data_IF_617098535110
#
_entry.id   IF_617098535110
#
_cell.length_a   1.000
_cell.length_b   1.000
_cell.length_c   1.000
_cell.angle_alpha   90.00
_cell.angle_beta   90.00
_cell.angle_gamma   90.00
#
_symmetry.space_group_name_H-M   'P 1'
#
loop_
_entity.id
_entity.type
_entity.pdbx_description
1 polymer ?
#
# COMPACT_ATOMS: atom_id res chain seq x y z
N UNK A 1 53.46 7.14 -19.52
CA UNK A 1 51.91 7.56 -19.96
C UNK A 1 51.35 6.47 -19.35
N UNK A 2 51.36 7.01 -17.85
CA UNK A 2 49.92 6.09 -17.62
C UNK A 2 49.15 7.08 -17.45
N UNK A 3 47.96 7.07 -18.53
CA UNK A 3 46.43 7.75 -18.23
C UNK A 3 45.82 7.34 -17.21
N UNK A 4 45.82 7.99 -16.09
CA UNK A 4 44.44 8.37 -14.98
C UNK A 4 43.45 8.80 -15.44
N UNK A 5 42.72 7.69 -16.10
CA UNK A 5 41.07 8.07 -16.66
C UNK A 5 40.31 8.26 -15.06
N UNK A 6 40.15 9.20 -14.52
CA UNK A 6 39.23 9.37 -12.95
C UNK A 6 37.76 9.88 -14.25
N UNK A 7 37.52 9.04 -13.85
CA UNK A 7 36.14 9.11 -14.35
C UNK A 7 35.42 9.60 -13.04
N UNK A 8 35.17 11.10 -12.74
CA UNK A 8 34.78 11.95 -11.53
C UNK A 8 33.34 12.26 -12.43
N UNK A 9 32.17 11.63 -12.30
CA UNK A 9 30.87 11.88 -12.52
C UNK A 9 30.23 11.62 -11.26
N UNK A 10 30.41 12.10 -10.13
CA UNK A 10 29.45 12.16 -8.98
C UNK A 10 28.10 12.71 -9.10
N UNK A 11 27.14 11.96 -9.75
CA UNK A 11 25.77 11.96 -9.42
C UNK A 11 25.74 11.15 -8.21
N UNK A 12 25.12 12.06 -7.14
CA UNK A 12 25.07 11.41 -5.72
C UNK A 12 24.47 10.11 -5.81
N UNK A 13 25.00 9.03 -6.05
CA UNK A 13 24.68 7.53 -5.95
C UNK A 13 25.21 7.21 -4.44
N UNK A 14 24.25 6.94 -3.56
CA UNK A 14 24.38 6.18 -2.18
C UNK A 14 25.60 5.09 -2.64
N UNK A 15 26.10 4.78 -1.76
CA UNK A 15 26.82 3.91 -1.82
C UNK A 15 26.31 2.29 -1.22
N UNK A 16 26.60 1.35 -1.63
CA UNK A 16 25.79 0.05 -1.29
C UNK A 16 25.63 -0.65 0.59
N UNK A 17 26.77 0.24 0.76
CA UNK A 17 26.99 -0.21 2.64
C UNK A 17 26.02 1.18 2.94
N UNK A 18 25.79 2.25 2.20
CA UNK A 18 25.60 3.46 2.94
C UNK A 18 23.50 3.21 2.87
N UNK A 19 23.52 2.61 2.17
CA UNK A 19 22.10 2.14 1.57
C UNK A 19 21.84 0.90 2.77
N UNK A 20 23.05 -0.35 2.94
CA UNK A 20 22.35 -1.16 3.70
C UNK A 20 22.35 -0.80 5.41
N UNK A 21 22.80 0.35 5.85
CA UNK A 21 23.20 1.06 6.91
C UNK A 21 21.64 1.45 7.73
N UNK A 22 21.22 2.50 6.33
CA UNK A 22 20.48 3.57 6.60
C UNK A 22 18.88 2.98 6.90
N UNK A 23 18.60 1.63 5.44
CA UNK A 23 17.54 0.55 5.62
C UNK A 23 17.51 -0.84 6.33
N UNK A 24 18.60 -0.19 7.20
CA UNK A 24 18.66 -1.52 8.56
C UNK A 24 19.30 -3.05 7.96
N UNK A 25 19.74 -3.38 7.06
CA UNK A 25 20.02 -4.14 6.52
C UNK A 25 21.18 -4.98 6.61
N UNK A 26 21.36 -6.34 7.21
CA UNK A 26 22.39 -7.11 7.51
C UNK A 26 22.31 -8.36 6.63
N UNK A 27 23.80 -8.40 6.37
CA UNK A 27 24.09 -9.55 5.07
C UNK A 27 25.48 -10.50 5.30
N UNK A 28 25.29 -11.96 5.26
CA UNK A 28 26.33 -12.55 5.17
C UNK A 28 26.97 -12.12 4.52
N UNK A 29 28.79 -12.42 4.09
CA UNK A 29 29.74 -11.66 2.91
C UNK A 29 29.48 -12.22 2.19
N UNK A 30 28.21 -13.72 1.75
CA UNK A 30 28.29 -14.38 0.05
C UNK A 30 26.97 -13.07 -0.30
N UNK A 31 26.03 -12.90 1.18
CA UNK A 31 24.75 -12.39 0.56
C UNK A 31 24.96 -10.98 -0.06
N UNK A 32 25.72 -10.55 0.98
CA UNK A 32 26.56 -8.95 0.82
C UNK A 32 27.23 -8.66 -1.00
N UNK A 33 27.63 -9.49 -1.38
CA UNK A 33 28.11 -9.44 -2.57
C UNK A 33 26.86 -9.71 -3.98
N UNK A 34 25.48 -10.35 -3.68
CA UNK A 34 24.53 -10.50 -4.21
C UNK A 34 24.05 -9.49 -4.22
N UNK A 35 23.63 -8.89 -3.24
CA UNK A 35 22.99 -7.85 -2.70
C UNK A 35 22.94 -6.32 -3.69
N UNK A 36 24.72 -6.27 -3.28
CA UNK A 36 25.36 -5.44 -4.19
C UNK A 36 25.26 -5.79 -5.69
N UNK A 37 24.99 -6.68 -6.40
CA UNK A 37 25.05 -6.85 -7.95
C UNK A 37 23.94 -6.25 -7.67
N UNK A 38 22.71 -6.72 -7.20
CA UNK A 38 21.38 -6.09 -7.36
C UNK A 38 21.04 -4.72 -7.30
N UNK A 39 21.78 -4.12 -6.18
CA UNK A 39 21.63 -2.69 -5.88
C UNK A 39 22.01 -1.87 -7.46
N UNK A 40 23.00 -2.64 -7.50
CA UNK A 40 24.28 -1.49 -8.73
C UNK A 40 23.34 -2.12 -10.30
N UNK A 41 22.78 -3.46 -10.59
CA UNK A 41 21.84 -2.95 -11.52
C UNK A 41 20.10 -2.38 -11.35
N UNK A 42 20.01 -2.21 -9.88
CA UNK A 42 18.81 -1.05 -10.29
C UNK A 42 19.10 0.23 -10.19
N UNK A 43 20.62 0.30 -9.67
CA UNK A 43 21.06 2.05 -9.52
C UNK A 43 20.96 2.33 -11.35
N UNK A 44 21.52 1.49 -11.93
CA UNK A 44 21.45 1.67 -13.50
C UNK A 44 20.05 1.56 -14.10
N UNK A 45 18.83 1.02 -13.92
CA UNK A 45 17.67 1.54 -14.03
C UNK A 45 17.36 2.70 -13.89
N UNK A 46 17.16 2.77 -12.47
CA UNK A 46 17.01 3.93 -12.03
C UNK A 46 17.60 5.49 -12.81
N UNK A 47 18.83 5.38 -12.79
CA UNK A 47 20.20 6.33 -13.59
C UNK A 47 18.78 6.62 -15.20
N UNK A 48 18.84 5.58 -15.66
CA UNK A 48 18.24 4.95 -17.56
C UNK A 48 16.82 5.78 -17.16
N UNK A 49 16.05 5.17 -16.24
CA UNK A 49 15.06 5.91 -15.86
C UNK A 49 14.64 7.70 -15.88
N UNK A 50 15.44 8.14 -14.82
CA UNK A 50 15.43 9.37 -14.31
C UNK A 50 15.68 10.41 -15.79
N UNK A 51 16.57 9.87 -16.50
CA UNK A 51 16.85 10.44 -17.57
C UNK A 51 15.44 11.06 -18.41
N UNK A 52 14.54 10.23 -18.64
CA UNK A 52 13.57 10.79 -19.50
C UNK A 52 12.11 10.61 -18.99
N UNK A 53 12.09 9.96 -17.51
CA UNK A 53 10.97 9.54 -16.67
C UNK A 53 9.97 10.78 -16.12
N UNK A 54 9.17 10.84 -16.33
CA UNK A 54 7.56 11.66 -15.96
C UNK A 54 7.89 11.82 -14.56
N UNK A 55 8.37 10.62 -13.58
CA UNK A 55 8.41 11.05 -12.54
C UNK A 55 9.83 10.54 -11.60
N UNK A 56 9.59 10.64 -10.34
CA UNK A 56 11.09 10.38 -10.18
C UNK A 56 11.12 8.38 -8.97
N UNK A 57 12.45 7.77 -9.44
CA UNK A 57 12.76 6.54 -8.79
C UNK A 57 13.96 6.91 -7.98
N UNK A 58 14.30 6.42 -6.67
CA UNK A 58 14.98 6.40 -6.24
C UNK A 58 16.13 4.98 -6.07
N UNK A 59 17.10 5.27 -5.33
CA UNK A 59 17.93 4.24 -5.01
C UNK A 59 18.37 3.79 -3.72
N UNK A 60 17.60 4.63 -2.72
CA UNK A 60 17.72 4.75 -1.62
C UNK A 60 16.22 4.01 -0.69
N UNK A 61 15.49 3.60 -1.04
CA UNK A 61 14.48 2.58 -0.32
C UNK A 61 14.62 1.44 -0.24
N UNK A 62 13.96 0.96 0.58
CA UNK A 62 13.80 -0.26 1.23
C UNK A 62 14.08 -1.73 0.31
N UNK A 63 13.44 -1.73 -1.30
CA UNK A 63 14.02 -2.41 -1.97
C UNK A 63 14.63 -2.12 -3.25
N UNK A 64 15.75 -1.64 -2.86
CA UNK A 64 16.89 -1.72 -3.88
C UNK A 64 18.03 -2.15 -3.84
N UNK A 65 17.86 -3.60 -2.98
CA UNK A 65 18.99 -4.74 -3.46
C UNK A 65 18.12 -6.12 -3.68
N UNK A 66 16.94 -5.39 -3.94
CA UNK A 66 15.97 -6.96 -4.27
C UNK A 66 15.85 -6.76 -5.65
N UNK A 67 15.89 -8.34 -6.15
CA UNK A 67 15.50 -8.34 -7.92
C UNK A 67 13.78 -8.34 -7.75
N UNK A 68 13.08 -7.82 -9.25
CA UNK A 68 12.05 -7.64 -9.15
C UNK A 68 11.33 -9.03 -8.59
N UNK A 69 11.46 -10.48 -9.13
CA UNK A 69 10.99 -11.71 -8.54
C UNK A 69 10.58 -11.33 -6.99
N UNK A 70 11.98 -11.46 -6.14
CA UNK A 70 11.95 -11.20 -4.98
C UNK A 70 11.17 -10.24 -4.01
N UNK A 71 11.23 -8.35 -4.54
CA UNK A 71 9.99 -8.07 -4.54
C UNK A 71 8.89 -8.52 -4.36
N UNK A 72 8.00 -9.00 -5.95
CA UNK A 72 6.90 -9.98 -6.23
C UNK A 72 6.46 -10.76 -5.12
N UNK A 73 7.69 -11.42 -4.64
CA UNK A 73 6.86 -12.60 -3.13
C UNK A 73 5.73 -12.25 -2.46
N UNK A 74 6.41 -10.26 -2.26
CA UNK A 74 5.68 -9.12 -1.15
C UNK A 74 4.02 -8.88 -1.93
N UNK A 75 4.08 -9.40 -2.79
CA UNK A 75 2.34 -8.94 -3.75
C UNK A 75 1.67 -10.03 -3.32
N UNK A 76 0.79 -10.39 -2.11
CA UNK A 76 0.15 -11.90 -2.29
C UNK A 76 -1.32 -11.61 -2.14
N UNK A 77 -2.11 -11.67 -3.27
CA UNK A 77 -3.49 -11.73 -3.25
C UNK A 77 -4.14 -12.76 -3.67
N UNK A 78 -5.38 -13.18 -2.81
CA UNK A 78 -6.00 -14.20 -3.27
C UNK A 78 -7.11 -14.40 -4.65
N UNK A 79 -7.28 -13.75 -4.78
CA UNK A 79 -8.47 -13.38 -6.04
C UNK A 79 -8.42 -14.80 -7.38
N UNK A 80 -9.20 -15.73 -6.60
CA UNK A 80 -9.69 -16.92 -7.46
C UNK A 80 -10.98 -16.71 -7.80
N UNK A 81 -11.82 -15.77 -7.24
CA UNK A 81 -13.25 -15.70 -7.78
C UNK A 81 -13.56 -14.24 -7.49
N UNK A 82 -14.25 -13.65 -8.04
CA UNK A 82 -15.14 -12.25 -7.74
C UNK A 82 -15.59 -12.38 -6.61
N UNK A 83 -15.52 -11.50 -5.82
CA UNK A 83 -16.19 -11.60 -4.27
C UNK A 83 -17.63 -10.94 -4.50
N UNK A 84 -18.47 -11.44 -4.31
CA UNK A 84 -19.56 -10.57 -3.94
C UNK A 84 -19.96 -9.35 -2.95
N UNK A 85 -20.52 -8.51 -3.32
CA UNK A 85 -21.16 -7.64 -2.46
C UNK A 85 -21.65 -6.34 -2.83
N UNK A 86 -22.18 -5.93 -1.97
CA UNK A 86 -23.25 -4.47 -2.31
C UNK A 86 -22.30 -3.68 -2.98
N UNK A 87 -23.27 -3.32 -4.26
CA UNK A 87 -22.32 -2.60 -5.16
C UNK A 87 -23.07 -0.78 -4.75
N UNK A 88 -22.74 -0.06 -4.30
CA UNK A 88 -23.13 1.31 -4.43
C UNK A 88 -23.00 2.86 -5.05
N UNK A 89 -23.94 3.09 -5.93
CA UNK A 89 -23.29 4.58 -6.72
C UNK A 89 -23.97 5.55 -5.87
N UNK A 90 -23.00 6.41 -5.56
CA UNK A 90 -23.03 7.81 -4.74
C UNK A 90 -23.49 8.53 -5.65
N UNK A 91 -23.48 8.70 -6.73
CA UNK A 91 -23.66 9.96 -7.82
C UNK A 91 -23.35 11.53 -7.35
N UNK A 92 -23.16 11.58 -6.35
CA UNK A 92 -22.46 13.02 -6.29
C UNK A 92 -21.74 13.50 -6.86
N UNK A 93 -21.56 14.53 -6.72
CA UNK A 93 -20.63 15.95 -7.27
C UNK A 93 -19.56 16.00 -6.69
N UNK A 94 -18.38 15.30 -6.63
CA UNK A 94 -16.99 15.37 -5.85
C UNK A 94 -16.44 16.61 -5.87
N UNK A 95 -15.79 16.85 -4.69
CA UNK A 95 -14.87 18.45 -5.15
C UNK A 95 -13.49 17.68 -6.14
N UNK A 96 -12.94 19.23 -6.16
CA UNK A 96 -11.79 19.03 -7.35
C UNK A 96 -10.80 18.28 -6.31
N UNK A 97 -10.60 18.57 -5.41
CA UNK A 97 -9.24 17.48 -4.54
C UNK A 97 -10.08 17.23 -2.82
N UNK A 98 -9.31 16.59 -2.69
CA UNK A 98 -9.41 15.22 -1.00
C UNK A 98 -7.96 15.31 -1.11
N UNK A 99 -7.46 15.59 0.33
CA UNK A 99 -6.93 14.90 0.94
C UNK A 99 -6.90 14.89 2.50
N UNK A 100 -7.02 13.80 2.94
CA UNK A 100 -8.03 13.34 4.32
C UNK A 100 -6.43 13.64 5.21
N UNK A 101 -5.00 13.67 4.70
CA UNK A 101 -4.24 13.93 5.80
C UNK A 101 -3.54 15.35 5.87
N UNK A 102 -4.52 16.19 5.48
CA UNK A 102 -4.38 17.36 5.46
C UNK A 102 -5.77 18.27 6.78
N UNK A 103 -6.78 17.17 6.84
CA UNK A 103 -7.98 16.64 7.72
C UNK A 103 -7.41 15.78 9.20
N UNK A 104 -6.20 15.54 9.47
CA UNK A 104 -5.54 14.77 10.17
C UNK A 104 -6.63 13.34 10.38
N UNK A 105 -7.40 12.91 8.90
CA UNK A 105 -7.38 11.60 9.24
C UNK A 105 -7.06 10.29 8.57
N UNK A 106 -5.52 10.61 8.75
CA UNK A 106 -4.68 9.37 8.02
C UNK A 106 -4.49 9.19 9.37
N UNK A 107 -4.01 7.85 9.49
CA UNK A 107 -3.25 7.41 10.79
C UNK A 107 -1.80 7.49 9.99
N UNK A 108 -0.55 7.16 10.72
CA UNK A 108 0.92 7.31 10.45
C UNK A 108 0.92 5.92 9.63
N UNK A 109 1.95 6.09 8.88
CA UNK A 109 2.80 5.03 8.13
C UNK A 109 3.07 3.59 8.42
N UNK A 110 2.35 2.69 8.42
CA UNK A 110 3.01 1.01 8.98
C UNK A 110 3.80 0.50 7.93
N UNK A 111 4.53 -0.76 8.17
CA UNK A 111 5.40 -1.40 7.41
C UNK A 111 4.89 -2.92 7.18
N UNK A 112 4.26 -3.56 6.55
CA UNK A 112 3.83 -5.16 6.42
C UNK A 112 5.17 -5.75 6.64
N UNK A 113 6.48 -5.38 6.52
CA UNK A 113 8.18 -6.48 6.53
C UNK A 113 7.93 -7.36 5.68
N UNK A 114 8.35 -8.46 6.04
CA UNK A 114 8.21 -9.56 5.04
C UNK A 114 7.16 -10.67 4.68
N UNK A 115 5.66 -9.98 5.13
CA UNK A 115 4.53 -10.81 4.84
C UNK A 115 3.40 -10.45 3.76
N UNK A 116 3.57 -10.99 3.55
CA UNK A 116 1.86 -10.90 2.30
C UNK A 116 0.53 -10.57 2.75
N UNK A 117 0.44 -9.67 3.94
CA UNK A 117 -0.15 -8.50 4.38
C UNK A 117 -1.21 -7.61 3.99
N UNK A 118 -0.38 -6.99 3.24
CA UNK A 118 -0.92 -5.82 2.71
C UNK A 118 -2.46 -5.86 2.99
N UNK A 119 -3.59 -6.66 2.41
CA UNK A 119 -4.83 -6.74 2.56
C UNK A 119 -5.17 -6.30 3.91
N UNK A 120 -4.35 -6.35 5.01
CA UNK A 120 -4.80 -5.82 6.17
C UNK A 120 -4.60 -4.58 6.42
N UNK A 121 -3.29 -4.29 6.02
CA UNK A 121 -2.87 -2.99 6.06
C UNK A 121 -3.92 -1.82 5.58
N UNK A 122 -4.36 -2.30 3.92
CA UNK A 122 -5.00 -1.59 3.71
C UNK A 122 -6.73 -1.31 3.69
N UNK A 123 -7.33 -2.31 4.38
CA UNK A 123 -8.40 -2.25 5.00
C UNK A 123 -8.70 -1.74 6.24
N UNK A 124 -7.79 -1.80 7.25
CA UNK A 124 -7.49 -1.40 8.37
C UNK A 124 -7.34 0.78 8.05
N UNK A 125 -6.28 1.08 7.10
CA UNK A 125 -6.37 1.70 6.82
C UNK A 125 -7.74 2.92 6.55
N UNK A 126 -8.50 1.79 5.73
CA UNK A 126 -9.80 2.65 5.59
C UNK A 126 -10.65 2.49 6.41
N UNK A 127 -10.92 1.59 7.36
CA UNK A 127 -11.42 1.41 8.61
C UNK A 127 -11.00 2.68 9.60
N UNK A 128 -9.75 3.13 10.04
CA UNK A 128 -9.24 3.90 11.04
C UNK A 128 -9.47 5.35 10.58
N UNK A 129 -9.66 5.59 9.10
CA UNK A 129 -9.90 6.76 8.83
C UNK A 129 -11.33 7.19 8.54
N UNK A 130 -12.09 6.21 8.77
CA UNK A 130 -13.71 6.12 8.41
C UNK A 130 -13.57 6.53 9.97
N UNK A 131 -13.39 5.96 10.88
CA UNK A 131 -13.52 6.03 12.16
C UNK A 131 -13.20 7.43 12.56
N UNK A 132 -11.99 8.41 12.25
CA UNK A 132 -11.54 9.39 12.64
C UNK A 132 -12.32 10.42 12.02
N UNK A 133 -13.02 9.92 10.91
CA UNK A 133 -14.63 10.90 10.21
C UNK A 133 -15.56 11.22 10.92
N UNK A 134 -16.07 9.83 10.95
CA UNK A 134 -17.21 9.66 11.56
C UNK A 134 -17.74 9.78 13.04
N UNK A 135 -16.68 9.31 14.01
CA UNK A 135 -16.46 9.06 15.16
C UNK A 135 -15.31 10.17 16.18
N UNK A 136 -14.97 10.75 15.32
CA UNK A 136 -13.33 11.13 15.91
C UNK A 136 -12.48 10.42 16.36
N UNK A 137 -11.17 10.76 17.04
CA UNK A 137 -10.51 10.47 17.75
C UNK A 137 -8.82 11.27 17.61
N UNK A 138 -8.11 10.71 17.48
CA UNK A 138 -6.70 10.80 17.23
C UNK A 138 -5.56 9.90 16.19
N UNK A 139 -5.60 10.37 15.01
CA UNK A 139 -5.03 9.68 14.53
C UNK A 139 -3.50 9.31 14.41
N UNK A 140 -2.90 10.00 16.01
CA UNK A 140 -1.40 9.25 16.41
C UNK A 140 -1.98 8.36 17.29
N UNK A 141 -3.14 7.95 17.73
CA UNK A 141 -3.00 7.17 18.79
C UNK A 141 -4.25 6.16 18.42
N UNK A 142 -4.54 5.89 17.26
CA UNK A 142 -5.38 4.81 16.64
C UNK A 142 -4.75 4.34 15.82
N UNK A 143 -4.80 2.96 16.69
CA UNK A 143 -3.47 1.51 15.88
C UNK A 143 -4.43 0.64 15.99
N UNK A 144 -5.56 -0.01 14.96
CA UNK A 144 -5.55 -1.30 14.76
C UNK A 144 -4.88 -2.37 14.56
N UNK A 145 -5.36 -3.49 15.14
CA UNK A 145 -4.35 -4.57 15.02
C UNK A 145 -4.17 -5.53 13.42
N UNK A 146 -2.86 -5.33 12.47
CA UNK A 146 -3.23 -6.20 11.16
C UNK A 146 -2.87 -7.65 11.67
N UNK A 147 -1.95 -8.21 12.84
CA UNK A 147 -1.59 -9.36 12.64
C UNK A 147 -3.28 -10.09 13.42
N UNK A 148 -4.20 -9.28 14.26
CA UNK A 148 -4.99 -9.87 14.92
C UNK A 148 -6.05 -10.32 13.04
N UNK A 149 -6.01 -9.39 11.83
CA UNK A 149 -6.58 -9.97 10.88
C UNK A 149 -5.61 -11.06 10.15
N UNK A 150 -4.77 -10.99 10.07
CA UNK A 150 -3.61 -11.69 9.40
C UNK A 150 -3.71 -13.36 10.01
N UNK A 151 -4.26 -13.32 11.73
CA UNK A 151 -4.29 -14.99 11.99
C UNK A 151 -5.69 -15.01 12.28
N UNK A 152 -6.70 -14.58 12.55
CA UNK A 152 -7.95 -14.61 12.60
C UNK A 152 -8.92 -14.56 11.34
N UNK A 153 -8.26 -14.42 9.85
CA UNK A 153 -9.52 -14.04 9.10
C UNK A 153 -9.17 -15.30 8.23
N UNK A 154 -8.56 -16.57 8.73
CA UNK A 154 -8.37 -17.60 7.26
C UNK A 154 -9.64 -18.59 7.57
N UNK A 155 -10.73 -18.44 8.17
CA UNK A 155 -12.12 -19.00 8.28
C UNK A 155 -12.80 -17.53 7.15
N UNK A 156 -12.30 -16.61 7.29
CA UNK A 156 -13.20 -16.20 6.22
C UNK A 156 -12.83 -16.53 4.84
N UNK A 157 -11.58 -17.11 5.19
CA UNK A 157 -11.35 -17.61 3.31
C UNK A 157 -9.29 -16.44 3.25
N UNK A 158 -8.86 -15.66 3.92
CA UNK A 158 -7.61 -15.40 4.18
C UNK A 158 -6.73 -16.56 4.23
N UNK A 159 -5.57 -16.18 4.04
CA UNK A 159 -4.43 -17.20 4.26
C UNK A 159 -2.79 -16.53 4.89
N UNK A 160 -3.05 -15.71 6.30
CA UNK A 160 -2.20 -14.83 6.80
C UNK A 160 -1.03 -14.19 5.97
N UNK A 161 0.27 -14.51 6.11
CA UNK A 161 1.10 -13.98 5.37
C UNK A 161 1.30 -14.26 3.55
N UNK A 162 0.63 -15.73 3.61
CA UNK A 162 0.40 -16.06 1.95
C UNK A 162 -0.82 -15.34 1.03
N UNK A 163 -1.08 -13.73 1.87
CA UNK A 163 -2.42 -13.47 0.98
C UNK A 163 -3.54 -13.19 1.23
N UNK A 164 -4.30 -12.25 0.79
CA UNK A 164 -5.97 -12.28 1.52
C UNK A 164 -6.65 -11.16 0.59
N UNK A 165 -7.49 -10.81 1.07
CA UNK A 165 -8.97 -9.97 0.53
C UNK A 165 -9.37 -8.63 1.66
N UNK A 166 -9.63 -7.53 1.52
CA UNK A 166 -9.94 -6.40 2.43
C UNK A 166 -11.74 -6.99 2.64
N UNK A 167 -12.00 -7.57 2.07
CA UNK A 167 -13.65 -8.15 2.11
C UNK A 167 -13.76 -9.19 3.13
N UNK A 168 -12.73 -10.32 3.48
CA UNK A 168 -13.24 -11.30 4.08
C UNK A 168 -12.35 -10.12 5.77
N UNK A 169 -10.90 -9.41 5.43
CA UNK A 169 -10.87 -9.02 6.59
C UNK A 169 -12.31 -8.13 7.43
N UNK A 170 -13.10 -7.48 6.57
CA UNK A 170 -14.49 -6.63 7.18
C UNK A 170 -15.33 -7.85 7.38
N UNK A 171 -15.46 -9.17 6.61
CA UNK A 171 -16.91 -9.85 7.04
C UNK A 171 -15.98 -10.50 8.68
N UNK A 172 -14.80 -10.87 8.72
CA UNK A 172 -14.70 -10.80 9.90
C UNK A 172 -14.95 -9.97 11.31
N UNK A 173 -14.52 -8.42 10.66
CA UNK A 173 -14.86 -7.28 11.76
C UNK A 173 -16.62 -7.10 12.16
N UNK A 174 -17.34 -7.66 11.02
CA UNK A 174 -18.79 -7.12 11.49
C UNK A 174 -18.87 -8.47 12.25
N UNK A 175 -18.54 -9.18 12.42
CA UNK A 175 -19.09 -10.67 13.21
C UNK A 175 -18.33 -10.60 14.77
N UNK A 176 -16.87 -10.13 14.56
CA UNK A 176 -16.11 -10.25 15.78
C UNK A 176 -15.94 -8.95 16.63
N UNK A 177 -15.30 -8.35 15.39
CA UNK A 177 -14.66 -6.49 15.61
C UNK A 177 -13.35 -7.04 15.81
N UNK A 178 -12.13 -6.02 15.47
CA UNK A 178 -10.93 -6.02 15.24
C UNK A 178 -10.12 -4.36 16.90
N UNK A 179 -9.20 -5.66 17.80
CA UNK A 179 -8.46 -5.33 18.40
C UNK A 179 -7.21 -4.28 18.32
N UNK A 180 -6.68 -3.72 19.33
CA UNK A 180 -6.22 -2.32 18.99
C UNK A 180 -4.73 -3.01 18.41
N UNK A 181 -3.57 -2.64 18.40
CA UNK A 181 -2.25 -2.70 17.78
C UNK A 181 -1.43 -3.46 19.57
N UNK A 182 -1.67 -2.22 20.15
CA UNK A 182 -1.18 -2.75 21.96
C UNK A 182 -1.80 -3.66 22.51
N UNK A 183 -2.74 -4.54 21.88
CA UNK A 183 -3.50 -5.96 22.75
C UNK A 183 -2.78 -7.23 21.35
N UNK A 184 -2.61 -6.57 20.07
CA UNK A 184 -2.52 -7.69 19.35
C UNK A 184 -1.09 -7.60 18.41
N UNK A 185 -0.01 -7.08 18.70
CA UNK A 185 1.18 -6.85 18.48
C UNK A 185 1.28 -7.36 17.10
N UNK A 186 1.66 -6.86 15.53
CA UNK A 186 2.25 -7.15 14.81
C UNK A 186 3.67 -7.83 14.31
N UNK A 187 3.93 -8.80 14.25
CA UNK A 187 4.93 -9.66 14.34
C UNK A 187 5.10 -10.19 12.96
N UNK A 188 4.09 -10.04 11.73
CA UNK A 188 4.55 -10.41 10.65
C UNK A 188 5.03 -11.90 9.93
N UNK A 189 3.92 -12.84 10.96
CA UNK A 189 4.04 -14.43 10.98
C UNK A 189 2.55 -15.21 10.83
N UNK A 190 2.83 -15.65 10.36
CA UNK A 190 1.29 -16.84 10.84
C UNK A 190 1.53 -17.25 12.25
N UNK A 191 0.35 -17.54 12.83
CA UNK A 191 0.10 -18.10 14.08
C UNK A 191 -1.27 -18.34 14.09
N UNK A 192 -1.37 -18.94 15.17
CA UNK A 192 -3.13 -19.51 15.45
C UNK A 192 -3.42 -17.93 16.26
N UNK A 193 -5.08 -17.71 15.82
CA UNK A 193 -5.95 -16.79 16.31
C UNK A 193 -6.05 -16.32 17.67
N UNK A 194 -5.36 -16.02 18.10
CA UNK A 194 -5.62 -15.74 20.01
C UNK A 194 -7.36 -15.73 20.05
N UNK A 195 -7.41 -16.29 21.17
CA UNK A 195 -9.11 -16.29 21.79
C UNK A 195 -8.48 -14.79 22.66
N UNK A 196 -10.17 -14.42 22.99
CA UNK A 196 -10.27 -13.95 23.97
C UNK A 196 -9.86 -12.23 23.97
N UNK A 197 -9.30 -12.05 22.74
CA UNK A 197 -8.33 -10.49 22.43
C UNK A 197 -9.91 -9.97 22.54
N UNK A 198 -10.12 -8.25 23.39
CA UNK A 198 -10.76 -7.59 23.20
C UNK A 198 -10.57 -6.61 22.02
N UNK A 199 -11.86 -6.77 21.30
CA UNK A 199 -12.32 -5.58 19.69
C UNK A 199 -12.69 -4.31 20.64
N UNK A 200 -12.06 -3.37 20.26
CA UNK A 200 -11.67 -1.85 19.90
C UNK A 200 -12.64 -1.29 19.14
N UNK A 201 -12.48 -1.98 17.67
CA UNK A 201 -13.78 -1.55 16.27
C UNK A 201 -14.76 -2.16 16.06
N UNK A 202 -15.40 -1.85 15.00
CA UNK A 202 -16.50 -3.11 14.68
C UNK A 202 -17.04 -1.95 13.30
N UNK A 203 -17.58 -2.79 12.47
CA UNK A 203 -18.73 -1.99 11.78
C UNK A 203 -20.05 -3.13 11.59
N UNK A 204 -20.83 -2.34 10.45
CA UNK A 204 -22.07 -3.37 10.61
C UNK A 204 -22.61 -3.51 9.47
N UNK A 205 -20.86 -3.24 8.14
CA UNK A 205 -20.78 -3.63 6.77
C UNK A 205 -19.69 -3.16 6.14
N UNK A 206 -19.91 -3.69 4.59
CA UNK A 206 -19.15 -2.45 3.78
C UNK A 206 -19.60 -2.64 2.31
N UNK A 207 -19.02 -1.54 1.69
CA UNK A 207 -19.60 -1.11 0.59
C UNK A 207 -18.69 -1.16 -0.77
N UNK A 208 -19.61 -1.82 -2.18
CA UNK A 208 -18.11 -1.52 -3.25
C UNK A 208 -18.83 -0.65 -4.20
N UNK A 209 -17.43 0.09 -4.50
CA UNK A 209 -17.93 1.15 -5.60
C UNK A 209 -17.77 0.27 -6.89
N UNK A 210 -18.77 1.09 -7.83
CA UNK A 210 -18.81 0.67 -9.01
C UNK A 210 -17.31 0.47 -9.79
N UNK A 211 -17.35 -0.91 -10.30
CA UNK A 211 -15.77 -1.16 -10.64
C UNK A 211 -15.54 -0.10 -12.23
N UNK A 212 -14.11 0.00 -12.10
CA UNK A 212 -13.59 0.92 -13.29
C UNK A 212 -14.68 2.28 -13.55
N UNK A 213 -14.83 2.54 -12.44
CA UNK A 213 -15.58 3.96 -12.28
C UNK A 213 -15.18 4.86 -11.69
N UNK A 214 -14.55 5.72 -12.10
CA UNK A 214 -13.40 6.95 -11.31
C UNK A 214 -14.31 8.05 -10.55
N UNK A 215 -14.95 8.36 -11.66
CA UNK A 215 -16.45 9.43 -10.46
C UNK A 215 -16.77 8.34 -9.42
N UNK A 216 -17.24 7.58 -9.32
CA UNK A 216 -17.79 6.93 -8.02
C UNK A 216 -16.63 6.74 -6.55
N UNK A 217 -15.93 6.46 -7.57
CA UNK A 217 -13.96 6.19 -6.51
C UNK A 217 -13.67 7.76 -5.98
N UNK A 218 -14.03 8.57 -6.80
CA UNK A 218 -13.79 10.36 -6.19
C UNK A 218 -14.84 10.31 -5.40
N UNK A 219 -15.93 10.34 -5.42
CA UNK A 219 -17.66 10.73 -4.95
C UNK A 219 -17.21 9.37 -3.25
N UNK A 220 -16.96 8.63 -3.48
CA UNK A 220 -16.45 7.73 -2.40
C UNK A 220 -15.22 8.44 -1.28
N UNK A 221 -14.58 8.83 -2.04
CA UNK A 221 -13.16 9.52 -1.46
C UNK A 221 -13.42 10.58 -0.84
N UNK A 222 -14.68 11.45 -1.38
CA UNK A 222 -15.37 13.01 -0.65
C UNK A 222 -15.94 12.42 0.33
N UNK A 223 -16.32 11.20 1.02
CA UNK A 223 -16.89 10.71 2.02
C UNK A 223 -15.96 10.14 3.28
N UNK A 224 -14.87 9.62 2.55
CA UNK A 224 -14.01 8.69 3.46
C UNK A 224 -12.94 8.00 3.19
N UNK A 225 -11.93 7.12 3.52
CA UNK A 225 -10.99 6.59 2.97
C UNK A 225 -11.74 4.90 2.25
N UNK A 226 -10.86 4.90 1.46
CA UNK A 226 -11.21 3.59 0.50
C UNK A 226 -9.82 3.44 0.39
N UNK A 227 -10.34 1.23 0.41
CA UNK A 227 -9.51 0.26 0.45
C UNK A 227 -9.11 0.23 -0.97
N UNK A 228 -8.38 -0.04 -1.86
CA UNK A 228 -8.43 -0.54 -3.12
C UNK A 228 -7.03 -1.42 -3.29
N UNK A 229 -7.10 -2.21 -5.03
CA UNK A 229 -6.08 -2.99 -4.67
C UNK A 229 -5.79 -2.30 -6.13
N UNK A 230 -4.33 -2.83 -6.50
CA UNK A 230 -3.70 -2.84 -7.75
C UNK A 230 -2.96 -3.59 -8.28
N UNK A 231 -2.38 -3.69 -9.55
CA UNK A 231 -1.21 -4.28 -9.49
C UNK A 231 -0.29 -3.61 -9.50
N UNK A 232 0.90 -3.66 -8.54
CA UNK A 232 1.79 -3.37 -8.36
C UNK A 232 3.48 -3.80 -8.75
N UNK A 233 3.22 -4.77 -9.34
CA UNK A 233 4.48 -6.01 -10.13
C UNK A 233 5.88 -4.85 -10.72
N UNK A 234 5.41 -3.90 -10.87
CA UNK A 234 6.25 -2.96 -11.90
C UNK A 234 7.53 -2.49 -11.24
N UNK A 235 8.89 -3.26 -11.28
CA UNK A 235 10.20 -2.41 -11.34
C UNK A 235 9.94 -0.93 -10.96
N UNK A 236 9.15 -0.34 -11.74
CA UNK A 236 9.07 1.22 -11.21
C UNK A 236 8.26 1.31 -10.37
N UNK A 237 7.43 0.38 -9.70
CA UNK A 237 6.47 0.55 -8.20
C UNK A 237 6.90 0.34 -7.45
N UNK A 238 7.88 -1.04 -7.45
CA UNK A 238 9.13 -1.38 -6.58
C UNK A 238 9.81 0.09 -6.11
N UNK A 239 10.85 0.63 -7.11
CA UNK A 239 11.15 1.51 -6.77
C UNK A 239 10.91 3.37 -7.27
N UNK A 240 9.90 3.38 -6.91
CA UNK A 240 8.67 4.74 -6.67
C UNK A 240 9.45 5.51 -5.45
N UNK A 241 9.81 6.85 -6.14
CA UNK A 241 10.18 8.05 -5.22
C UNK A 241 9.00 9.14 -5.04
N UNK A 242 8.19 9.57 -6.31
CA UNK A 242 7.50 10.52 -5.94
C UNK A 242 7.36 11.20 -7.33
N UNK A 243 6.46 11.64 -7.35
CA UNK A 243 5.75 12.65 -8.97
C UNK A 243 4.21 11.69 -8.87
N UNK A 244 3.41 12.14 -10.34
CA UNK A 244 2.83 11.27 -10.89
C UNK A 244 2.95 10.52 -11.38
N UNK A 245 2.52 8.63 -10.83
CA UNK A 245 3.08 7.67 -11.43
C UNK A 245 2.16 7.11 -12.42
N UNK A 246 2.93 6.67 -13.53
CA UNK A 246 1.96 5.95 -14.67
C UNK A 246 2.86 4.50 -15.46
N UNK A 247 2.43 3.73 -15.63
CA UNK A 247 3.23 2.77 -16.25
C UNK A 247 1.96 1.76 -16.67
N UNK A 248 2.49 1.89 -18.72
CA UNK A 248 1.49 0.97 -19.26
C UNK A 248 1.63 -0.71 -19.34
N UNK A 249 2.67 -1.17 -18.64
CA UNK A 249 3.15 -2.55 -17.99
C UNK A 249 2.05 -2.99 -17.27
N UNK A 250 1.07 -2.11 -15.88
CA UNK A 250 0.39 -2.35 -15.23
C UNK A 250 -1.27 -3.15 -15.87
N UNK A 251 -1.38 -3.86 -15.40
CA UNK A 251 -2.62 -4.47 -15.96
C UNK A 251 -3.69 -3.88 -14.35
N UNK A 252 -5.15 -3.92 -15.03
CA UNK A 252 -6.07 -3.41 -14.20
C UNK A 252 -7.59 -4.34 -14.29
N UNK A 253 -7.43 -5.20 -14.61
CA UNK A 253 -8.15 -6.56 -14.63
C UNK A 253 -7.86 -6.96 -13.06
N UNK A 254 -9.05 -7.37 -12.66
CA UNK A 254 -9.76 -8.23 -11.37
C UNK A 254 -8.19 -9.10 -11.20
N UNK A 255 -8.56 -10.07 -11.42
CA UNK A 255 -6.84 -11.28 -11.19
C UNK A 255 -6.13 -10.32 -11.32
N UNK A 256 -5.14 -9.93 -11.51
CA UNK A 256 -3.85 -9.28 -12.20
C UNK A 256 -3.97 -8.69 -11.12
N UNK A 257 -4.82 -7.76 -10.07
CA UNK A 257 -4.28 -7.35 -9.18
C UNK A 257 -3.59 -8.03 -7.48
N UNK A 258 -2.70 -7.76 -7.07
CA UNK A 258 -1.76 -8.16 -6.84
C UNK A 258 -1.26 -7.79 -5.27
N UNK A 259 -1.62 -5.65 -5.02
CA UNK A 259 -1.38 -5.55 -3.90
C UNK A 259 -2.48 -4.54 -3.30
N UNK A 260 -2.79 -4.82 -1.90
CA UNK A 260 -4.01 -3.98 -1.66
C UNK A 260 -3.64 -2.71 -0.90
N UNK A 261 -4.41 -1.72 -0.81
CA UNK A 261 -3.53 -0.43 -0.06
C UNK A 261 -4.64 0.49 -0.05
N UNK A 262 -4.68 1.88 0.44
CA UNK A 262 -5.49 2.76 1.11
C UNK A 262 -5.64 3.79 0.10
N UNK A 263 -6.63 4.03 -0.60
CA UNK A 263 -6.47 5.45 -1.35
C UNK A 263 -7.55 6.86 -0.19
N UNK A 264 -6.35 8.00 -0.11
CA UNK A 264 -7.00 8.53 0.70
C UNK A 264 -7.06 10.43 0.02
N UNK A 265 -7.31 9.83 -0.90
CA UNK A 265 -7.63 11.83 -1.34
C UNK A 265 -7.25 11.29 -3.03
N UNK A 266 -7.39 12.45 -4.01
CA UNK A 266 -7.27 12.83 -4.85
C UNK A 266 -6.78 14.41 -5.00
N UNK A 267 -6.26 14.21 -6.34
CA UNK A 267 -5.70 15.86 -6.76
C UNK A 267 -4.75 16.46 -7.84
N UNK A 268 -4.29 17.42 -8.00
CA UNK A 268 -3.27 17.44 -9.22
C UNK A 268 -1.69 17.03 -8.77
N UNK A 269 -0.83 16.66 -9.49
CA UNK A 269 0.85 16.19 -9.11
C UNK A 269 0.98 15.99 -10.64
N UNK A 270 2.34 17.21 -10.26
CA UNK A 270 2.84 17.40 -11.67
C UNK A 270 1.76 17.50 -13.19
N UNK A 271 0.71 18.51 -13.02
CA UNK A 271 -0.35 18.83 -13.69
C UNK A 271 -1.64 17.82 -14.46
N UNK A 272 -0.94 16.56 -13.75
CA UNK A 272 -1.96 15.28 -13.73
C UNK A 272 -3.22 15.01 -12.42
N UNK A 273 -3.93 14.98 -12.94
CA UNK A 273 -4.56 14.44 -12.05
C UNK A 273 -4.73 12.70 -11.13
N UNK A 274 -4.28 12.83 -10.05
CA UNK A 274 -4.01 11.45 -9.26
C UNK A 274 -4.36 11.09 -7.81
N UNK A 275 -4.75 10.19 -7.66
CA UNK A 275 -5.34 9.01 -6.39
C UNK A 275 -4.00 9.59 -5.51
N UNK A 276 -4.16 9.93 -4.53
CA UNK A 276 -3.17 9.59 -3.45
C UNK A 276 -3.05 8.83 -2.63
N UNK A 277 -2.26 7.47 -2.51
CA UNK A 277 -2.27 6.04 -2.34
C UNK A 277 -1.93 5.81 -0.84
N UNK A 278 -1.69 5.48 0.12
CA UNK A 278 -1.07 5.15 1.11
C UNK A 278 -0.48 3.88 1.12
N UNK A 279 0.67 3.65 1.05
CA UNK A 279 1.26 2.33 1.38
C UNK A 279 1.51 1.70 2.67
N UNK A 280 2.08 0.22 2.60
CA UNK A 280 2.32 -0.28 4.07
C UNK A 280 3.83 -0.69 4.03
N UNK A 281 4.86 -0.23 3.74
CA UNK A 281 5.96 -0.38 3.20
C UNK A 281 7.16 0.57 4.08
N UNK A 282 6.58 1.19 5.00
CA UNK A 282 7.33 2.30 5.83
C UNK A 282 7.45 3.52 5.26
N UNK A 283 7.83 4.36 5.98
CA UNK A 283 8.32 6.03 5.54
C UNK A 283 8.81 5.91 4.42
N UNK A 284 10.05 5.22 4.35
CA UNK A 284 11.34 5.14 3.57
C UNK A 284 10.79 4.64 1.96
N UNK A 285 9.99 3.81 2.05
CA UNK A 285 9.46 3.80 0.30
C UNK A 285 8.62 5.23 -0.10
N UNK A 286 8.62 5.23 -1.12
CA UNK A 286 7.82 6.09 -1.74
C UNK A 286 7.98 7.37 -1.39
N UNK A 287 6.70 8.46 -1.46
CA UNK A 287 6.82 9.68 -0.77
C UNK A 287 6.58 9.96 0.62
N UNK A 288 7.14 9.31 1.59
CA UNK A 288 7.05 9.16 3.25
C UNK A 288 5.60 8.39 3.08
N UNK A 289 5.83 6.81 2.55
CA UNK A 289 4.92 5.85 1.82
C UNK A 289 3.64 6.00 1.23
N UNK A 290 3.89 7.23 0.56
CA UNK A 290 2.23 7.68 -0.28
C UNK A 290 2.84 6.97 -2.10
N UNK A 291 1.78 7.10 -2.56
CA UNK A 291 2.10 7.21 -4.31
C UNK A 291 1.32 7.95 -4.63
N UNK A 292 1.39 8.97 -5.86
CA UNK A 292 0.40 9.71 -6.35
C UNK A 292 0.33 8.85 -7.79
N UNK A 293 -0.75 7.93 -8.36
CA UNK A 293 -1.13 7.30 -9.22
C UNK A 293 -1.82 7.95 -10.07
N UNK A 294 -1.66 8.32 -11.61
CA UNK A 294 -2.45 9.28 -12.55
C UNK A 294 -4.25 8.85 -12.34
N UNK A 295 -5.12 9.76 -12.82
CA UNK A 295 -6.73 9.32 -12.80
C UNK A 295 -6.77 8.83 -14.57
N UNK A 296 -6.25 8.29 -14.77
CA UNK A 296 -6.00 8.34 -16.19
C UNK A 296 -6.22 6.54 -17.12
N UNK A 297 -7.64 6.19 -17.74
CA UNK A 297 -7.53 5.22 -18.25
C UNK A 297 -7.63 3.64 -16.42
N UNK A 298 -8.11 4.01 -15.89
CA UNK A 298 -8.04 3.15 -14.24
C UNK A 298 -6.13 2.47 -14.26
N UNK A 299 -5.42 3.45 -14.18
CA UNK A 299 -3.75 2.75 -13.63
C UNK A 299 -4.17 1.82 -13.09
N UNK A 300 -3.09 0.79 -13.42
CA UNK A 300 -2.84 -0.23 -12.28
C UNK A 300 -3.53 -0.46 -11.46
N UNK A 301 -5.27 -0.24 -12.11
CA UNK A 301 -6.35 -1.13 -11.50
C UNK A 301 -7.04 -0.45 -10.41
N UNK A 302 -6.69 1.11 -10.01
CA UNK A 302 -6.99 1.63 -8.47
C UNK A 302 -8.61 1.14 -8.37
N UNK A 303 -9.30 1.91 -9.83
CA UNK A 303 -10.56 2.05 -9.65
C UNK A 303 -11.51 0.46 -9.82
N UNK A 304 -10.80 -0.80 -10.00
CA UNK A 304 -11.16 -1.94 -10.28
C UNK A 304 -11.91 -2.70 -9.57
N UNK A 305 -11.25 -2.62 -8.10
CA UNK A 305 -11.66 -3.05 -6.84
C UNK A 305 -11.77 -2.06 -5.52
N UNK A 306 -12.24 -0.88 -5.56
CA UNK A 306 -12.45 -0.41 -4.65
C UNK A 306 -13.96 -0.96 -3.78
N UNK A 307 -13.37 -0.43 -2.33
CA UNK A 307 -14.46 -0.73 -1.33
C UNK A 307 -14.19 -0.34 -0.10
N UNK A 308 -15.25 -0.06 0.95
CA UNK A 308 -15.25 0.72 2.12
C UNK A 308 -16.25 0.45 3.45
N UNK A 309 -15.67 0.01 4.58
CA UNK A 309 -16.38 -0.22 5.49
C UNK A 309 -17.75 0.97 5.83
N UNK A 310 -18.67 0.40 6.51
CA UNK A 310 -20.18 1.01 6.53
C UNK A 310 -20.55 0.88 8.35
N UNK A 311 -20.96 2.17 8.80
CA UNK A 311 -21.29 1.32 9.91
C UNK A 311 -20.19 1.49 11.43
N UNK A 312 -19.37 2.42 10.88
CA UNK A 312 -18.08 2.66 11.80
C UNK A 312 -18.34 1.96 13.73
N UNK A 313 -17.97 1.85 14.00
CA UNK A 313 -17.80 1.65 15.68
C UNK A 313 -17.18 1.78 16.65
N UNK A 314 -16.55 2.40 17.33
CA UNK A 314 -15.46 2.01 18.59
C UNK A 314 -16.66 1.41 19.78
N UNK A 315 -15.83 0.60 20.41
CA UNK A 315 -16.20 -0.35 21.51
C UNK A 315 -15.95 -0.26 22.69
#
# INVERSE_FOLDING_TARGET
>A
MFAFICLLAIASAIDFNTWASKNNKHFTAIEKLRRRAIFNMNAKFVDSFNKIGSFKLPVDGPFAAMTNEEYRTLLKSKRTTEENGQVKYLNIQAPESVDWRKEGKVTPIRDQAQCGSCYTFGSLAALEGRLLIEKGGDANTLDLSEEHMVQCTRDNGNNGCNGGLGSNVYDYIIEHGVAKESDYPYTGSDSTCKTNVKSFAKITGYTKVPRNNEAELKAALSQGLVDVSIDASSAKFQLYKSGAYTDTKCKNNYFALNHEVCAVGYGVVDGKECWIVRNSWGTGWGDKGYINMVIEGNTCGVATDPLYPTGVQYL
#
